data_IF_650491820694
#
_entry.id   IF_650491820694
#
_cell.length_a   1.000
_cell.length_b   1.000
_cell.length_c   1.000
_cell.angle_alpha   90.00
_cell.angle_beta   90.00
_cell.angle_gamma   90.00
#
_symmetry.space_group_name_H-M   'P 1'
#
loop_
_entity.id
_entity.type
_entity.pdbx_description
1 polymer ?
#
# COMPACT_ATOMS: atom_id res chain seq x y z
N UNK A 1 55.22 -1.69 -28.23
CA UNK A 1 54.67 -3.52 -28.19
C UNK A 1 54.67 -3.77 -26.65
N UNK A 2 55.79 -3.75 -25.68
CA UNK A 2 55.76 -4.10 -24.31
C UNK A 2 54.39 -3.58 -23.67
N UNK A 3 54.19 -2.89 -23.68
CA UNK A 3 53.26 -1.62 -23.16
C UNK A 3 52.09 -2.25 -23.58
N UNK A 4 51.47 -2.40 -24.45
CA UNK A 4 50.34 -2.96 -25.02
C UNK A 4 50.17 -4.61 -24.44
N UNK A 5 51.54 -5.37 -24.84
CA UNK A 5 51.13 -6.67 -24.25
C UNK A 5 50.44 -6.99 -22.60
N UNK A 6 51.60 -5.71 -21.74
CA UNK A 6 51.17 -5.59 -20.31
C UNK A 6 49.62 -5.26 -19.88
N UNK A 7 48.78 -4.82 -20.96
CA UNK A 7 47.59 -3.70 -20.57
C UNK A 7 46.33 -4.88 -20.91
N UNK A 8 47.14 -5.90 -22.15
CA UNK A 8 46.32 -6.43 -21.97
C UNK A 8 46.20 -8.52 -21.56
N UNK A 9 47.96 -8.16 -20.69
CA UNK A 9 47.41 -9.32 -19.80
C UNK A 9 46.71 -8.75 -18.46
N UNK A 10 46.85 -7.61 -18.16
CA UNK A 10 46.10 -6.81 -16.69
C UNK A 10 44.62 -6.78 -17.38
N UNK A 11 43.82 -6.73 -18.28
CA UNK A 11 42.84 -6.95 -18.56
C UNK A 11 42.18 -7.97 -18.73
N UNK A 12 42.89 -9.10 -18.67
CA UNK A 12 42.58 -10.65 -19.08
C UNK A 12 42.70 -11.22 -17.90
N UNK A 13 43.37 -10.64 -16.94
CA UNK A 13 43.76 -11.19 -15.34
C UNK A 13 42.10 -10.67 -14.90
N UNK A 14 41.79 -9.44 -14.78
CA UNK A 14 41.23 -8.74 -14.38
C UNK A 14 39.48 -9.55 -14.71
N UNK A 15 39.65 -9.53 -15.92
CA UNK A 15 38.37 -10.40 -16.55
C UNK A 15 38.26 -11.87 -15.86
N UNK A 16 39.37 -12.90 -15.85
CA UNK A 16 39.18 -13.77 -15.37
C UNK A 16 38.59 -13.94 -13.58
N UNK A 17 39.10 -12.79 -12.82
CA UNK A 17 39.12 -12.52 -11.43
C UNK A 17 37.59 -12.57 -11.37
N UNK A 18 36.97 -11.30 -12.11
CA UNK A 18 35.65 -10.96 -11.71
C UNK A 18 34.49 -12.52 -12.45
N UNK A 19 35.05 -12.68 -13.20
CA UNK A 19 34.45 -13.93 -13.79
C UNK A 19 34.09 -14.95 -12.80
N UNK A 20 35.62 -15.57 -11.96
CA UNK A 20 35.22 -16.68 -11.26
C UNK A 20 34.52 -16.08 -9.80
N UNK A 21 34.51 -14.61 -8.90
CA UNK A 21 33.90 -14.27 -8.44
C UNK A 21 32.48 -14.41 -8.19
N UNK A 22 31.96 -13.59 -9.97
CA UNK A 22 30.65 -14.25 -10.42
C UNK A 22 29.97 -15.03 -10.09
N UNK A 23 31.02 -16.26 -10.41
CA UNK A 23 30.56 -17.57 -10.40
C UNK A 23 30.57 -18.07 -8.73
N UNK A 24 31.20 -17.57 -8.32
CA UNK A 24 31.43 -18.31 -6.39
C UNK A 24 30.25 -17.77 -6.02
N UNK A 25 29.86 -16.12 -6.15
CA UNK A 25 28.99 -15.70 -5.62
C UNK A 25 27.48 -15.53 -5.52
N UNK A 26 27.55 -15.32 -7.00
CA UNK A 26 26.54 -15.67 -8.13
C UNK A 26 26.05 -16.81 -8.75
N UNK A 27 26.74 -17.83 -8.51
CA UNK A 27 26.14 -19.08 -9.15
C UNK A 27 26.61 -19.00 -10.99
N UNK A 28 27.01 -18.30 -11.63
CA UNK A 28 26.93 -17.72 -12.83
C UNK A 28 28.49 -17.04 -13.36
N UNK A 29 29.02 -17.24 -14.55
CA UNK A 29 30.07 -16.48 -14.52
C UNK A 29 29.71 -15.43 -15.24
N UNK A 30 28.49 -14.66 -15.60
CA UNK A 30 27.95 -13.41 -16.00
C UNK A 30 27.32 -12.72 -14.97
N UNK A 31 27.81 -11.55 -14.68
CA UNK A 31 27.16 -10.69 -13.63
C UNK A 31 26.48 -10.27 -14.09
N UNK A 32 25.76 -9.79 -14.95
CA UNK A 32 24.49 -9.52 -15.29
C UNK A 32 23.17 -10.41 -14.91
N UNK A 33 23.53 -11.90 -15.67
CA UNK A 33 22.79 -13.12 -15.41
C UNK A 33 22.49 -13.55 -14.20
N UNK A 34 23.78 -13.49 -13.32
CA UNK A 34 23.61 -13.30 -11.75
C UNK A 34 22.32 -12.62 -11.37
N UNK A 35 22.73 -11.51 -11.46
CA UNK A 35 21.84 -10.11 -10.68
C UNK A 35 20.46 -10.37 -11.17
N UNK A 36 20.31 -11.02 -12.66
CA UNK A 36 18.77 -10.72 -13.35
C UNK A 36 18.37 -12.15 -12.26
N UNK A 37 18.49 -13.35 -12.34
CA UNK A 37 18.22 -14.58 -11.52
C UNK A 37 18.25 -14.25 -10.19
N UNK A 38 19.20 -13.52 -9.22
CA UNK A 38 18.91 -12.88 -7.79
C UNK A 38 17.14 -12.11 -7.93
N UNK A 39 17.08 -10.89 -8.65
CA UNK A 39 15.80 -10.34 -8.76
C UNK A 39 14.84 -11.05 -9.23
N UNK A 40 14.94 -12.22 -10.00
CA UNK A 40 13.35 -13.31 -10.36
C UNK A 40 13.51 -13.96 -8.88
N UNK A 41 14.30 -14.46 -8.73
CA UNK A 41 14.12 -15.51 -7.48
C UNK A 41 13.62 -14.48 -6.37
N UNK A 42 14.03 -12.92 -5.85
CA UNK A 42 13.69 -12.37 -5.05
C UNK A 42 11.95 -11.63 -5.44
N UNK A 43 11.79 -11.44 -6.92
CA UNK A 43 10.46 -11.43 -7.32
C UNK A 43 9.30 -12.17 -7.20
N UNK A 44 9.77 -13.68 -7.25
CA UNK A 44 9.03 -14.62 -7.52
C UNK A 44 8.72 -15.62 -6.11
N UNK A 45 9.64 -15.12 -5.51
CA UNK A 45 9.42 -15.56 -3.96
C UNK A 45 8.32 -15.16 -3.24
N UNK A 46 7.26 -15.45 -2.29
CA UNK A 46 5.83 -15.12 -1.73
C UNK A 46 6.95 -14.18 -0.70
N UNK A 47 6.31 -13.24 0.14
CA UNK A 47 6.35 -12.43 0.90
C UNK A 47 5.39 -12.53 2.28
N UNK A 48 6.11 -12.73 2.98
CA UNK A 48 5.16 -12.72 4.66
C UNK A 48 5.03 -10.96 5.17
N UNK A 49 3.52 -11.04 5.54
CA UNK A 49 2.96 -10.08 6.53
C UNK A 49 3.16 -10.12 7.77
N UNK A 50 3.31 -8.87 8.34
CA UNK A 50 3.30 -8.25 9.91
C UNK A 50 2.32 -9.56 10.91
N UNK A 51 2.76 -10.07 11.32
CA UNK A 51 2.02 -10.91 11.80
C UNK A 51 1.19 -9.96 13.37
N UNK A 52 0.91 -8.89 13.66
CA UNK A 52 0.43 -8.03 14.51
C UNK A 52 -0.52 -8.18 15.14
N UNK A 53 -1.90 -8.35 14.20
CA UNK A 53 -3.27 -8.28 14.09
C UNK A 53 -3.76 -9.04 15.75
N UNK A 54 -3.21 -10.25 15.91
CA UNK A 54 -3.56 -10.88 17.58
C UNK A 54 -3.16 -9.81 18.46
N UNK A 55 -2.52 -9.12 18.28
CA UNK A 55 -1.96 -7.71 19.52
C UNK A 55 -2.94 -6.60 19.53
N UNK A 56 -2.48 -6.20 17.99
CA UNK A 56 -3.41 -4.82 17.72
C UNK A 56 -5.10 -4.46 18.13
N UNK A 57 -5.54 -5.96 17.20
CA UNK A 57 -7.65 -5.85 17.47
C UNK A 57 -7.77 -5.54 18.78
N UNK A 58 -7.10 -6.50 20.00
CA UNK A 58 -7.80 -5.79 21.22
C UNK A 58 -7.56 -4.54 21.64
N UNK A 59 -6.61 -3.85 21.06
CA UNK A 59 -6.36 -2.37 21.53
C UNK A 59 -7.29 -1.95 20.49
N UNK A 60 -7.41 -1.72 19.55
CA UNK A 60 -8.29 -1.30 18.54
C UNK A 60 -9.72 -1.21 19.05
N UNK A 61 -10.28 -2.38 18.77
CA UNK A 61 -11.38 -2.52 19.77
C UNK A 61 -12.08 -1.75 21.07
N UNK A 62 -10.97 -2.03 21.81
CA UNK A 62 -11.03 -1.03 22.87
C UNK A 62 -11.42 0.54 22.76
N UNK A 63 -11.10 0.69 21.65
CA UNK A 63 -10.86 2.37 21.05
C UNK A 63 -12.04 2.51 20.72
N UNK A 64 -12.58 1.59 19.45
CA UNK A 64 -13.88 1.65 18.88
C UNK A 64 -14.23 0.39 18.58
N UNK A 65 -15.55 0.04 19.98
CA UNK A 65 -15.93 -1.54 19.78
C UNK A 65 -16.40 -2.27 18.72
N UNK A 66 -17.28 -0.53 17.73
CA UNK A 66 -17.42 -1.58 16.45
C UNK A 66 -16.56 -2.03 15.29
N UNK A 67 -15.57 -2.08 16.26
CA UNK A 67 -14.14 -2.19 14.78
C UNK A 67 -14.09 -3.58 14.45
N UNK A 68 -14.48 -4.37 13.60
CA UNK A 68 -14.54 -5.74 13.12
C UNK A 68 -13.58 -5.79 12.18
N UNK A 69 -12.31 -6.48 12.09
CA UNK A 69 -11.33 -6.46 11.22
C UNK A 69 -11.55 -7.41 10.09
N UNK A 70 -12.46 -8.29 10.13
CA UNK A 70 -12.64 -8.82 8.39
C UNK A 70 -13.24 -7.90 7.63
N UNK A 71 -14.03 -7.36 8.34
CA UNK A 71 -14.71 -6.25 7.47
C UNK A 71 -14.02 -5.12 7.05
N UNK A 72 -12.54 -4.71 7.82
CA UNK A 72 -11.60 -3.93 7.17
C UNK A 72 -10.75 -4.54 6.07
N UNK A 73 -10.49 -5.74 6.45
CA UNK A 73 -9.47 -6.26 5.55
C UNK A 73 -10.14 -6.95 4.45
N UNK A 74 -11.73 -7.61 4.13
CA UNK A 74 -12.10 -7.35 2.90
C UNK A 74 -12.35 -6.40 2.09
N UNK A 75 -12.38 -4.92 3.23
CA UNK A 75 -12.54 -3.77 2.22
C UNK A 75 -11.32 -3.15 1.64
N UNK A 76 -10.42 -3.59 2.34
CA UNK A 76 -8.96 -2.86 2.11
C UNK A 76 -7.99 -3.68 1.03
N UNK A 77 -8.26 -4.98 1.22
CA UNK A 77 -8.49 -6.06 -0.18
C UNK A 77 -9.12 -5.99 -1.50
N UNK A 78 -10.44 -5.62 -1.51
CA UNK A 78 -10.97 -5.14 -2.35
C UNK A 78 -10.41 -4.35 -3.40
N UNK A 79 -10.16 -2.60 -2.53
CA UNK A 79 -9.49 -1.56 -2.78
C UNK A 79 -8.32 -1.55 -3.31
N UNK A 80 -7.38 -2.47 -2.74
CA UNK A 80 -5.87 -2.46 -3.31
C UNK A 80 -6.57 -3.67 -4.94
N UNK A 81 -7.32 -4.41 -5.13
CA UNK A 81 -7.29 -5.19 -6.22
C UNK A 81 -7.93 -4.25 -6.95
N UNK A 82 -9.25 -3.01 -6.84
CA UNK A 82 -9.54 -2.37 -7.88
C UNK A 82 -8.50 -1.38 -8.30
N UNK A 83 -7.80 -0.64 -7.36
CA UNK A 83 -6.64 0.51 -7.80
C UNK A 83 -6.23 -0.08 -8.71
N UNK A 84 -5.43 -1.94 -8.54
CA UNK A 84 -4.42 -2.09 -9.60
C UNK A 84 -5.27 -2.82 -10.73
N UNK A 85 -6.46 -2.94 -11.05
CA UNK A 85 -7.56 -2.98 -12.13
C UNK A 85 -7.62 -1.93 -12.71
N UNK A 86 -7.88 -0.75 -12.18
CA UNK A 86 -7.97 0.95 -12.62
C UNK A 86 -6.78 0.93 -13.56
N UNK A 87 -5.61 0.54 -12.83
CA UNK A 87 -4.57 0.87 -13.64
C UNK A 87 -3.78 0.45 -14.87
N UNK A 88 -4.34 -1.27 -15.14
CA UNK A 88 -4.36 -1.80 -16.20
C UNK A 88 -5.39 -1.94 -16.83
N UNK A 89 -6.55 -1.10 -16.58
CA UNK A 89 -7.55 -0.78 -17.68
C UNK A 89 -7.51 0.84 -18.02
N UNK A 90 -6.95 1.67 -17.43
CA UNK A 90 -6.66 2.98 -17.63
C UNK A 90 -7.77 3.34 -17.08
N UNK A 91 -9.03 3.00 -16.26
CA UNK A 91 -10.38 3.04 -16.12
C UNK A 91 -10.31 3.42 -14.61
N UNK A 92 -10.44 4.90 -14.31
CA UNK A 92 -10.89 4.81 -12.99
C UNK A 92 -12.01 4.88 -12.12
N UNK A 93 -13.15 4.15 -13.20
CA UNK A 93 -14.85 4.06 -12.64
C UNK A 93 -14.89 2.36 -12.05
N UNK A 94 -13.31 1.54 -12.47
CA UNK A 94 -13.27 0.34 -11.75
C UNK A 94 -12.79 0.11 -10.44
N UNK A 95 -12.35 1.72 -9.95
CA UNK A 95 -11.83 1.69 -8.58
C UNK A 95 -13.19 1.50 -7.55
N UNK A 96 -12.95 1.07 -6.69
CA UNK A 96 -14.03 0.40 -5.60
C UNK A 96 -14.43 1.54 -4.76
N UNK A 97 -15.92 1.79 -4.05
CA UNK A 97 -16.75 3.35 -4.17
C UNK A 97 -16.00 3.27 -2.69
N UNK A 98 -15.49 2.18 -1.63
CA UNK A 98 -15.20 2.19 -0.34
C UNK A 98 -13.34 3.46 -0.61
N UNK A 99 -13.60 3.21 -2.16
CA UNK A 99 -11.57 4.05 -2.08
C UNK A 99 -11.78 5.68 -1.56
N UNK A 100 -10.91 6.03 -0.45
CA UNK A 100 -11.09 7.68 -0.51
C UNK A 100 -10.69 8.45 -1.74
N UNK A 101 -10.80 9.31 -1.56
CA UNK A 101 -10.25 10.44 -2.50
C UNK A 101 -8.99 10.77 -2.61
N UNK A 102 -8.05 10.05 -1.80
CA UNK A 102 -6.54 10.46 -1.74
C UNK A 102 -6.00 8.42 -2.36
N UNK A 103 -6.69 7.81 -2.49
CA UNK A 103 -6.34 6.71 -3.11
C UNK A 103 -6.75 6.77 -4.78
N UNK A 104 -7.83 7.51 -4.96
CA UNK A 104 -8.47 7.82 -6.35
C UNK A 104 -7.44 8.56 -6.95
N UNK A 105 -7.32 9.95 -6.50
CA UNK A 105 -5.92 10.75 -6.70
C UNK A 105 -4.85 10.09 -7.15
N UNK A 106 -4.11 8.81 -6.46
CA UNK A 106 -3.07 8.22 -6.66
C UNK A 106 -3.26 7.29 -7.81
N UNK A 107 -4.88 6.66 -8.08
CA UNK A 107 -4.03 5.95 -8.99
C UNK A 107 -4.42 6.41 -10.85
N UNK A 108 -5.20 7.81 -10.54
CA UNK A 108 -5.16 8.79 -11.31
C UNK A 108 -3.66 9.25 -11.48
N UNK A 109 -3.00 9.82 -10.65
CA UNK A 109 -1.83 10.19 -10.81
C UNK A 109 -0.73 9.27 -11.24
N UNK A 110 -1.15 7.42 -11.49
CA UNK A 110 -0.33 6.55 -11.80
C UNK A 110 -0.74 6.59 -13.16
N UNK A 111 -2.40 6.08 -13.34
CA UNK A 111 -2.30 6.35 -15.05
C UNK A 111 -2.04 7.58 -16.01
N UNK A 112 -2.59 8.65 -15.41
CA UNK A 112 -1.51 9.66 -16.11
C UNK A 112 0.15 9.89 -16.64
N UNK A 113 0.35 9.15 -15.09
CA UNK A 113 2.01 9.02 -15.28
C UNK A 113 2.75 7.82 -16.66
N UNK A 114 1.53 7.00 -16.23
CA UNK A 114 1.87 5.89 -17.49
C UNK A 114 1.62 6.38 -18.58
N UNK A 115 0.38 7.30 -19.23
CA UNK A 115 0.13 7.76 -20.15
C UNK A 115 1.42 8.77 -20.83
N UNK A 116 1.47 9.42 -20.13
CA UNK A 116 2.55 10.54 -20.27
C UNK A 116 3.70 9.97 -20.90
N UNK A 117 4.42 9.18 -20.03
CA UNK A 117 5.28 8.12 -20.47
C UNK A 117 5.31 6.65 -21.44
N UNK A 118 4.31 6.99 -21.84
CA UNK A 118 3.79 5.96 -23.51
C UNK A 118 3.32 4.75 -23.48
N UNK A 119 3.03 3.96 -22.28
CA UNK A 119 3.13 2.95 -21.63
C UNK A 119 2.15 2.67 -21.00
N UNK A 120 1.36 1.31 -21.44
CA UNK A 120 0.40 0.88 -20.35
C UNK A 120 0.72 -0.35 -18.93
N UNK A 121 0.77 0.03 -18.28
CA UNK A 121 1.36 -1.04 -16.85
C UNK A 121 -0.38 -2.17 -16.83
N UNK A 122 0.54 -3.47 -16.00
CA UNK A 122 -0.86 -4.41 -16.25
C UNK A 122 -0.49 -5.33 -15.20
N UNK A 123 -1.74 -5.42 -14.29
CA UNK A 123 -1.60 -6.40 -12.86
C UNK A 123 -2.66 -7.56 -13.23
N UNK A 124 -2.55 -8.62 -14.12
CA UNK A 124 -3.37 -9.69 -14.41
C UNK A 124 -3.21 -10.95 -13.40
N UNK A 125 -4.11 -11.65 -13.27
CA UNK A 125 -4.35 -12.54 -12.67
C UNK A 125 -4.02 -12.08 -10.98
N UNK A 126 -4.46 -11.18 -10.42
CA UNK A 126 -4.33 -10.76 -9.00
C UNK A 126 -4.69 -11.68 -7.79
N UNK A 127 -3.73 -12.13 -7.31
CA UNK A 127 -4.03 -12.95 -5.65
C UNK A 127 -3.91 -12.08 -4.83
N UNK A 128 -4.79 -12.00 -3.48
CA UNK A 128 -4.29 -11.78 -2.06
C UNK A 128 -4.11 -12.70 -1.58
N UNK A 129 -2.92 -12.95 -1.10
CA UNK A 129 -2.50 -14.50 -0.18
C UNK A 129 -2.78 -14.24 1.60
N UNK A 130 -2.29 -12.61 2.01
CA UNK A 130 -2.86 -12.69 3.34
C UNK A 130 -2.52 -11.47 3.52
N UNK A 131 -3.25 -10.73 4.51
CA UNK A 131 -3.69 -9.70 5.11
C UNK A 131 -3.57 -9.51 6.59
N UNK A 132 -2.66 -8.68 7.20
CA UNK A 132 -2.88 -8.53 8.08
C UNK A 132 -2.24 -6.65 8.85
N UNK A 133 -2.85 -6.82 10.17
CA UNK A 133 -2.36 -5.65 10.92
C UNK A 133 -1.09 -5.38 11.20
N UNK A 134 -0.38 -4.41 10.80
CA UNK A 134 1.20 -4.39 11.11
C UNK A 134 0.96 -3.44 12.04
N UNK A 135 0.79 -2.67 12.44
CA UNK A 135 0.83 -0.79 12.94
C UNK A 135 -0.59 -0.47 13.45
N UNK A 136 -0.54 -0.08 14.26
CA UNK A 136 -1.94 0.64 14.83
C UNK A 136 -1.10 2.31 15.71
N UNK A 137 -1.53 3.27 15.29
CA UNK A 137 -1.27 4.36 16.04
C UNK A 137 -2.23 5.35 16.48
N UNK A 138 -2.53 5.96 17.37
CA UNK A 138 -3.46 6.87 18.04
C UNK A 138 -3.11 8.27 18.28
N UNK A 139 -2.99 9.27 17.46
CA UNK A 139 -2.71 10.84 17.89
C UNK A 139 -3.81 11.41 17.55
N UNK A 140 -3.83 12.83 18.44
CA UNK A 140 -4.81 13.88 18.52
C UNK A 140 -5.51 13.86 16.80
N UNK A 141 -7.11 13.06 17.66
CA UNK A 141 -8.10 12.86 17.39
C UNK A 141 -7.73 11.97 15.82
N UNK A 142 -6.83 12.06 15.18
CA UNK A 142 -6.46 10.73 14.67
C UNK A 142 -5.90 9.67 14.57
N UNK A 143 -6.62 8.51 14.03
CA UNK A 143 -6.04 6.86 14.49
C UNK A 143 -5.99 6.12 12.95
N UNK A 144 -4.76 5.73 13.05
CA UNK A 144 -4.34 5.07 11.69
C UNK A 144 -4.13 3.74 11.77
N UNK A 145 -4.46 2.89 11.18
CA UNK A 145 -4.43 1.35 11.37
C UNK A 145 -3.52 1.08 10.10
N UNK A 146 -2.01 0.58 10.09
CA UNK A 146 -1.15 0.41 9.10
C UNK A 146 -1.64 -1.18 9.00
N UNK A 147 -1.84 -1.78 7.48
CA UNK A 147 -2.22 -2.87 6.95
C UNK A 147 -1.51 -3.38 5.56
N UNK A 148 -1.22 -4.87 6.04
CA UNK A 148 0.00 -5.35 4.95
C UNK A 148 -0.58 -6.29 4.82
N UNK A 149 -0.33 -6.43 3.17
CA UNK A 149 -0.95 -7.19 1.75
C UNK A 149 -0.34 -7.93 1.47
N UNK A 150 0.16 -9.24 1.26
CA UNK A 150 1.01 -10.37 0.26
C UNK A 150 -0.09 -10.32 -0.87
N UNK A 151 0.75 -10.25 -2.04
CA UNK A 151 0.12 -9.92 -3.31
C UNK A 151 0.85 -11.00 -4.62
N UNK A 152 0.00 -11.82 -5.27
CA UNK A 152 0.69 -12.16 -6.61
C UNK A 152 -0.10 -11.71 -7.66
N UNK A 153 1.17 -11.32 -9.03
CA UNK A 153 -0.04 -11.08 -10.09
C UNK A 153 1.10 -11.44 -11.29
N UNK A 154 0.39 -11.36 -12.56
CA UNK A 154 1.73 -11.29 -13.17
C UNK A 154 2.36 -9.49 -13.85
N UNK A 155 3.26 -8.98 -14.12
CA UNK A 155 3.28 -7.79 -13.85
C UNK A 155 4.24 -7.42 -14.94
N UNK A 156 3.94 -6.34 -15.92
CA UNK A 156 4.17 -5.84 -17.35
C UNK A 156 3.73 -4.89 -17.80
N UNK A 157 4.80 -4.49 -18.82
CA UNK A 157 4.04 -2.73 -19.01
C UNK A 157 4.61 -2.99 -20.80
N UNK A 158 3.53 -2.37 -21.56
CA UNK A 158 3.56 -2.31 -23.01
C UNK A 158 3.35 -1.04 -23.63
N UNK A 159 4.20 -0.47 -24.73
CA UNK A 159 4.08 -0.02 -25.41
C UNK A 159 3.60 0.22 -26.72
N UNK A 160 2.83 0.59 -27.25
CA UNK A 160 2.21 -0.02 -28.70
C UNK A 160 1.81 -1.04 -29.30
N UNK A 161 1.55 -2.30 -28.07
CA UNK A 161 1.12 -3.32 -27.64
C UNK A 161 2.18 -4.39 -27.34
N UNK A 162 3.59 -3.81 -27.79
CA UNK A 162 4.84 -4.62 -27.58
C UNK A 162 5.46 -4.49 -26.06
N UNK A 163 5.97 -5.60 -25.51
CA UNK A 163 6.41 -5.94 -24.27
C UNK A 163 7.44 -4.69 -23.96
N UNK A 164 7.39 -3.63 -23.06
CA UNK A 164 8.78 -3.21 -23.21
C UNK A 164 9.56 -3.47 -21.42
N UNK A 165 8.72 -4.21 -20.42
CA UNK A 165 9.59 -4.46 -19.29
C UNK A 165 8.25 -5.47 -18.78
N UNK A 166 8.79 -6.30 -17.30
CA UNK A 166 8.00 -7.28 -16.97
C UNK A 166 7.84 -8.57 -17.10
N UNK A 167 7.07 -9.22 -17.24
CA UNK A 167 7.45 -10.79 -16.94
C UNK A 167 5.59 -11.04 -17.29
N UNK A 168 5.52 -12.12 -18.27
CA UNK A 168 3.83 -12.65 -18.46
C UNK A 168 3.98 -14.35 -17.90
N UNK A 169 4.94 -15.18 -18.08
CA UNK A 169 4.91 -16.31 -17.57
C UNK A 169 5.85 -16.46 -16.06
N UNK A 170 6.22 -15.79 -15.24
CA UNK A 170 6.31 -15.63 -14.14
C UNK A 170 5.59 -14.48 -13.10
N UNK A 171 4.54 -14.87 -12.02
CA UNK A 171 4.24 -14.13 -11.28
C UNK A 171 4.92 -13.72 -10.47
N UNK A 172 4.65 -12.03 -10.26
CA UNK A 172 5.53 -11.27 -9.14
C UNK A 172 4.86 -11.25 -8.11
N UNK A 173 5.69 -11.67 -6.59
CA UNK A 173 5.38 -11.85 -5.67
C UNK A 173 5.85 -10.76 -4.71
N UNK A 174 4.86 -10.07 -4.25
CA UNK A 174 4.65 -8.49 -3.40
C UNK A 174 4.30 -8.68 -2.18
N UNK A 175 4.60 -7.19 -1.64
CA UNK A 175 3.65 -6.77 -0.15
C UNK A 175 3.36 -5.12 -0.45
N UNK A 176 2.00 -5.51 -0.14
CA UNK A 176 1.83 -3.89 -0.79
C UNK A 176 1.29 -3.21 1.30
N UNK A 177 1.94 -2.08 1.89
CA UNK A 177 1.49 -1.35 3.02
C UNK A 177 0.95 -0.65 2.38
N UNK A 178 -0.42 -0.66 3.18
CA UNK A 178 -1.89 0.41 3.42
C UNK A 178 -2.36 0.74 4.48
N UNK A 179 -2.56 2.34 4.45
CA UNK A 179 -3.20 2.69 5.41
C UNK A 179 -4.76 2.78 5.81
N UNK A 180 -5.13 2.64 6.73
CA UNK A 180 -6.70 2.76 7.24
C UNK A 180 -6.77 3.78 8.13
N UNK A 181 -7.45 4.91 7.42
CA UNK A 181 -7.42 6.13 8.67
C UNK A 181 -8.98 6.15 8.93
N UNK A 182 -9.04 6.95 10.63
CA UNK A 182 -10.12 7.17 11.25
C UNK A 182 -10.30 8.67 10.76
N UNK A 183 -11.17 8.56 9.98
CA UNK A 183 -11.60 10.12 9.49
C UNK A 183 -13.26 10.63 9.97
N UNK A 184 -12.90 11.74 10.98
CA UNK A 184 -14.12 12.70 10.88
C UNK A 184 -15.12 12.79 10.14
N UNK A 185 -15.91 12.74 9.08
CA UNK A 185 -16.66 13.62 8.21
C UNK A 185 -17.14 14.75 8.47
N UNK A 186 -16.24 15.78 7.85
CA UNK A 186 -16.31 16.87 8.53
C UNK A 186 -17.72 17.54 7.23
N UNK A 187 -17.65 17.14 6.03
CA UNK A 187 -18.69 17.51 5.36
C UNK A 187 -20.25 17.08 5.41
N UNK A 188 -20.65 16.31 6.55
CA UNK A 188 -21.94 15.96 7.06
C UNK A 188 -22.07 16.49 8.18
N UNK A 189 -20.89 17.14 8.95
CA UNK A 189 -21.21 18.02 9.91
C UNK A 189 -21.87 19.79 9.26
N UNK A 190 -20.79 19.62 7.88
CA UNK A 190 -21.69 21.17 7.90
C UNK A 190 -22.70 21.27 6.96
N UNK A 191 -23.41 19.82 6.19
CA UNK A 191 -24.44 19.81 5.87
C UNK A 191 -25.53 19.64 7.21
N UNK A 192 -25.38 19.23 8.26
CA UNK A 192 -26.29 19.29 9.23
C UNK A 192 -26.48 21.11 9.92
N UNK A 193 -25.52 21.72 9.37
CA UNK A 193 -25.99 23.42 9.87
C UNK A 193 -25.24 23.18 10.90
N UNK A 194 -24.02 22.49 11.56
CA UNK A 194 -23.30 22.65 12.66
C UNK A 194 -21.90 22.86 12.34
N UNK A 195 -22.09 24.75 12.37
CA UNK A 195 -20.90 25.74 12.12
C UNK A 195 -20.13 24.83 12.50
N UNK A 196 -18.58 25.04 11.96
CA UNK A 196 -17.22 24.76 11.74
C UNK A 196 -16.27 24.60 13.32
N UNK A 197 -17.25 23.98 14.51
CA UNK A 197 -15.83 24.13 15.57
C UNK A 197 -15.69 22.27 15.54
N UNK A 198 -14.79 21.98 15.77
CA UNK A 198 -13.84 20.59 16.02
C UNK A 198 -14.77 20.40 17.64
N UNK A 199 -15.78 20.18 17.54
CA UNK A 199 -16.46 20.11 18.61
C UNK A 199 -17.62 20.64 18.49
N UNK A 200 -18.79 18.87 18.89
CA UNK A 200 -20.22 19.09 18.90
C UNK A 200 -20.26 19.60 20.07
N UNK A 201 -21.71 20.27 20.16
CA UNK A 201 -22.08 20.66 21.55
C UNK A 201 -22.95 20.28 22.37
N UNK A 202 -22.86 19.74 23.35
CA UNK A 202 -24.10 19.42 24.08
C UNK A 202 -25.51 19.47 23.69
N UNK A 203 -26.46 19.12 23.23
CA UNK A 203 -27.79 19.55 22.68
C UNK A 203 -28.36 20.06 23.97
N UNK A 204 -28.07 19.56 25.09
CA UNK A 204 -28.77 19.44 26.24
C UNK A 204 -28.30 20.96 27.30
N UNK A 205 -26.75 20.62 27.27
CA UNK A 205 -26.38 21.98 27.88
C UNK A 205 -25.25 22.71 27.02
N UNK A 206 -25.38 22.75 26.32
CA UNK A 206 -24.32 23.68 25.16
C UNK A 206 -22.78 23.25 25.59
N UNK A 207 -22.24 22.44 26.50
CA UNK A 207 -20.96 22.43 26.47
C UNK A 207 -20.32 21.96 25.30
N UNK A 208 -18.84 22.11 24.95
CA UNK A 208 -18.52 21.08 23.91
C UNK A 208 -17.81 19.90 24.47
N UNK A 209 -18.29 18.97 23.75
CA UNK A 209 -18.02 17.70 23.98
C UNK A 209 -16.77 17.72 23.56
N UNK A 210 -15.59 17.15 24.14
CA UNK A 210 -14.50 16.98 24.16
C UNK A 210 -13.44 15.40 23.31
N UNK A 211 -14.37 14.72 24.15
CA UNK A 211 -13.77 13.54 23.53
C UNK A 211 -14.69 13.01 22.69
N UNK A 212 -13.65 12.23 21.16
CA UNK A 212 -14.40 11.39 20.33
C UNK A 212 -14.55 10.39 20.59
N UNK A 213 -15.97 10.06 20.51
CA UNK A 213 -17.09 8.74 21.16
C UNK A 213 -17.41 8.86 22.52
N UNK A 214 -17.26 9.63 23.09
CA UNK A 214 -18.52 10.10 24.35
C UNK A 214 -20.28 10.14 23.88
N UNK A 215 -20.31 9.22 24.35
CA UNK A 215 -22.19 8.64 24.39
C UNK A 215 -21.94 9.51 25.46
N UNK A 216 -22.15 10.05 26.72
CA UNK A 216 -22.43 10.77 27.48
C UNK A 216 -21.49 12.36 27.57
N UNK A 217 -22.71 13.39 27.65
CA UNK A 217 -21.84 14.87 27.79
C UNK A 217 -21.29 14.65 29.61
N UNK A 218 -19.48 15.69 29.37
CA UNK A 218 -18.75 15.57 30.67
C UNK A 218 -19.19 16.61 31.57
N UNK A 219 -20.15 17.44 31.74
CA UNK A 219 -20.68 18.57 32.03
C UNK A 219 -21.98 18.24 32.86
N UNK A 220 -23.02 17.49 31.75
CA UNK A 220 -24.22 17.16 32.38
C UNK A 220 -24.58 15.85 32.53
N UNK A 221 -23.71 14.60 32.11
CA UNK A 221 -24.03 13.17 31.94
C UNK A 221 -25.20 13.13 31.52
N UNK A 222 -25.43 14.22 30.14
CA UNK A 222 -26.42 13.80 29.05
C UNK A 222 -25.92 12.65 28.04
N UNK A 223 -26.87 11.75 27.76
CA UNK A 223 -26.78 11.34 26.24
C UNK A 223 -26.42 12.33 25.24
N UNK A 224 -25.33 12.29 24.70
CA UNK A 224 -24.91 12.99 23.75
C UNK A 224 -24.93 12.21 22.39
N UNK A 225 -25.86 11.82 21.45
CA UNK A 225 -25.71 11.00 20.15
C UNK A 225 -24.77 12.14 19.39
N UNK A 226 -23.50 11.04 18.97
CA UNK A 226 -22.47 12.16 18.70
C UNK A 226 -23.12 12.00 16.77
N UNK A 227 -23.36 12.88 16.29
CA UNK A 227 -23.55 13.19 14.83
C UNK A 227 -21.91 13.27 14.12
N UNK A 228 -20.97 12.39 14.23
CA UNK A 228 -20.04 12.18 14.31
C UNK A 228 -20.27 10.54 12.97
N UNK A 229 -19.81 10.66 11.73
CA UNK A 229 -20.32 9.42 11.11
C UNK A 229 -18.82 9.08 11.06
N UNK A 230 -18.34 8.41 11.64
CA UNK A 230 -17.11 7.59 12.11
C UNK A 230 -17.28 6.95 10.83
N UNK A 231 -16.05 7.24 10.22
CA UNK A 231 -15.47 6.75 8.70
C UNK A 231 -14.17 6.23 8.60
N UNK A 232 -14.00 4.89 8.95
CA UNK A 232 -12.68 4.59 8.54
C UNK A 232 -12.66 4.41 7.20
N UNK A 233 -11.79 4.80 6.56
CA UNK A 233 -11.14 5.22 5.05
C UNK A 233 -9.95 4.58 4.81
N UNK A 234 -9.21 3.50 3.39
CA UNK A 234 -8.26 3.26 2.68
C UNK A 234 -7.75 4.81 2.30
N UNK A 235 -6.51 5.34 2.61
CA UNK A 235 -6.20 6.17 2.63
C UNK A 235 -4.86 6.31 1.43
N UNK A 236 -4.40 5.24 1.70
CA UNK A 236 -2.66 4.96 0.78
C UNK A 236 -2.70 3.31 0.73
N UNK A 237 -2.31 3.48 -0.52
CA UNK A 237 -1.42 2.06 -0.73
C UNK A 237 -0.26 1.95 -1.65
N UNK A 238 1.10 1.28 -1.07
CA UNK A 238 2.04 1.03 -1.89
C UNK A 238 2.98 0.44 -1.53
N UNK A 239 3.43 -0.38 -2.63
CA UNK A 239 4.32 -1.45 -2.78
C UNK A 239 5.67 -1.44 -2.12
N UNK A 240 6.16 -2.36 -1.44
CA UNK A 240 7.07 -2.33 -0.97
C UNK A 240 8.24 -2.32 -2.26
N UNK A 241 9.27 -1.77 -1.49
CA UNK A 241 10.80 -2.03 -2.52
C UNK A 241 11.48 -2.97 -1.90
N UNK A 242 11.55 -3.91 -2.66
CA UNK A 242 12.65 -4.86 -2.44
C UNK A 242 14.10 -5.39 -2.76
N UNK A 243 14.43 -3.71 -3.90
CA UNK A 243 15.61 -3.91 -4.86
C UNK A 243 17.14 -3.35 -3.98
N UNK A 244 16.54 -2.88 -2.55
CA UNK A 244 17.78 -2.94 -1.34
C UNK A 244 18.57 -3.50 -0.88
N UNK A 245 19.23 -4.41 -1.30
CA UNK A 245 20.03 -5.65 -1.24
C UNK A 245 21.17 -5.50 -1.92
#
# INVERSE_FOLDING_TARGET
MAILAVLTAAGVTVYIKVRRLSESLLGTPDVTEGINRIRENVSTTPKSVSGMTRLMEPQIKRDFPEFVWEQFKRMSERVLVSALCAITTEDIYKLDREASDEVRQQVLGRIDSNEAAGFTEHFDEIRVHQTEISNYVKRDGRCVISIQSAVEYFYYKTASGKLVSGDKEYKKQTRYNMELVYIQDIDMLDNAGIGSAVGTTCPNCGAPVRSLGAKKCEYCGSYVEPVNIKVWKLQSFHEVDYNHI
#
